data_IF_620477481903
#
_entry.id   IF_620477481903
#
_cell.length_a   1.000
_cell.length_b   1.000
_cell.length_c   1.000
_cell.angle_alpha   90.00
_cell.angle_beta   90.00
_cell.angle_gamma   90.00
#
_symmetry.space_group_name_H-M   'P 1'
#
loop_
_entity.id
_entity.type
_entity.pdbx_description
1 polymer ?
#
# COMPACT_ATOMS: atom_id res chain seq x y z
N UNK A 1 -20.18 19.79 -0.02
CA UNK A 1 -21.72 18.87 -0.72
C UNK A 1 -22.12 19.42 -2.17
N UNK A 2 -21.61 20.98 -2.51
CA UNK A 2 -22.03 21.56 -4.07
C UNK A 2 -21.02 20.85 -4.81
N UNK A 3 -19.73 20.23 -4.90
CA UNK A 3 -19.22 19.77 -6.06
C UNK A 3 -19.74 18.72 -6.68
N UNK A 4 -19.93 17.82 -5.95
CA UNK A 4 -20.84 16.67 -5.97
C UNK A 4 -22.02 17.28 -7.36
N UNK A 5 -22.91 17.91 -6.91
CA UNK A 5 -24.10 18.33 -7.18
C UNK A 5 -24.13 18.90 -8.67
N UNK A 6 -22.97 19.86 -8.91
CA UNK A 6 -22.14 20.23 -9.53
C UNK A 6 -21.61 19.36 -11.10
N UNK A 7 -20.94 18.27 -10.42
CA UNK A 7 -20.89 17.07 -11.47
C UNK A 7 -21.76 16.43 -11.68
N UNK A 8 -22.82 16.34 -11.14
CA UNK A 8 -23.79 15.45 -11.66
C UNK A 8 -24.34 16.19 -12.65
N UNK A 9 -25.02 18.16 -12.63
CA UNK A 9 -25.61 18.34 -13.42
C UNK A 9 -24.69 18.62 -14.78
N UNK A 10 -23.74 18.59 -14.15
CA UNK A 10 -22.51 18.94 -15.54
C UNK A 10 -22.43 17.36 -16.55
N UNK A 11 -22.58 16.39 -15.69
CA UNK A 11 -22.72 14.94 -16.38
C UNK A 11 -24.04 14.71 -17.05
N UNK A 12 -25.43 15.22 -16.68
CA UNK A 12 -26.55 15.21 -17.14
C UNK A 12 -26.71 16.03 -18.37
N UNK A 13 -25.62 17.20 -18.37
CA UNK A 13 -25.74 17.88 -19.37
C UNK A 13 -24.88 18.24 -20.68
N UNK A 14 -23.97 17.20 -20.06
CA UNK A 14 -22.88 17.21 -21.53
C UNK A 14 -22.87 15.84 -22.08
N UNK A 15 -23.35 14.73 -21.36
CA UNK A 15 -22.84 13.25 -21.57
C UNK A 15 -24.46 12.66 -21.61
N UNK A 16 -25.66 12.49 -21.94
CA UNK A 16 -26.89 12.51 -21.64
C UNK A 16 -27.07 10.66 -22.07
N UNK A 17 -26.04 10.52 -23.35
CA UNK A 17 -26.32 9.18 -22.70
C UNK A 17 -25.05 7.71 -21.85
N UNK A 18 -24.62 8.52 -21.29
CA UNK A 18 -23.70 8.27 -19.97
C UNK A 18 -23.96 8.52 -19.03
N UNK A 19 -25.49 9.52 -18.80
CA UNK A 19 -25.57 9.76 -17.28
C UNK A 19 -26.73 9.05 -17.21
N UNK A 20 -27.78 8.35 -17.43
CA UNK A 20 -28.83 7.08 -17.49
C UNK A 20 -28.41 6.63 -15.93
N UNK A 21 -28.64 6.87 -15.03
CA UNK A 21 -29.07 6.45 -13.79
C UNK A 21 -29.93 4.65 -13.95
N UNK A 22 -29.19 3.67 -14.22
CA UNK A 22 -30.16 2.13 -14.45
C UNK A 22 -29.82 0.98 -13.64
N UNK A 23 -30.55 1.17 -12.52
CA UNK A 23 -31.05 0.15 -11.58
C UNK A 23 -30.56 -1.05 -12.16
N UNK A 24 -29.71 -1.60 -12.00
CA UNK A 24 -28.87 -2.70 -12.61
C UNK A 24 -29.51 -3.99 -11.93
N UNK A 25 -30.13 -4.48 -11.74
CA UNK A 25 -30.51 -5.78 -11.15
C UNK A 25 -29.88 -6.85 -11.50
N UNK A 26 -28.56 -6.86 -11.89
CA UNK A 26 -27.97 -8.42 -11.69
C UNK A 26 -26.98 -8.54 -10.40
N UNK A 27 -27.54 -9.37 -9.64
CA UNK A 27 -27.13 -10.37 -8.46
C UNK A 27 -25.98 -10.80 -8.34
N UNK A 28 -25.56 -11.58 -10.09
CA UNK A 28 -24.19 -12.12 -9.80
C UNK A 28 -23.05 -10.88 -9.74
N UNK A 29 -23.38 -10.64 -10.60
CA UNK A 29 -22.11 -9.31 -10.75
C UNK A 29 -21.88 -8.32 -8.91
N UNK A 30 -22.99 -8.12 -8.62
CA UNK A 30 -23.18 -7.56 -7.21
C UNK A 30 -22.53 -8.12 -6.44
N UNK A 31 -22.72 -9.83 -6.11
CA UNK A 31 -22.71 -10.81 -5.29
C UNK A 31 -20.75 -10.86 -5.61
N UNK A 32 -20.42 -10.94 -6.96
CA UNK A 32 -18.90 -11.13 -7.26
C UNK A 32 -18.07 -10.12 -6.88
N UNK A 33 -18.45 -8.29 -6.94
CA UNK A 33 -17.95 -7.18 -5.96
C UNK A 33 -18.08 -7.29 -4.61
N UNK A 34 -19.22 -7.91 -3.92
CA UNK A 34 -19.43 -7.95 -3.17
C UNK A 34 -18.20 -8.72 -1.92
N UNK A 35 -18.06 -10.47 -2.65
CA UNK A 35 -17.15 -11.17 -2.18
C UNK A 35 -15.66 -10.42 -2.42
N UNK A 36 -15.31 -10.03 -3.92
CA UNK A 36 -13.86 -9.10 -4.16
C UNK A 36 -13.81 -8.68 -2.36
N UNK A 37 -14.71 -7.22 -2.68
CA UNK A 37 -14.68 -6.20 -1.69
C UNK A 37 -14.63 -6.84 0.12
N UNK A 38 -15.15 -7.83 0.05
CA UNK A 38 -15.49 -8.69 1.50
C UNK A 38 -13.45 -9.44 1.73
N UNK A 39 -13.38 -9.88 0.85
CA UNK A 39 -11.71 -10.50 1.06
C UNK A 39 -10.40 -9.58 1.03
N UNK A 40 -10.65 -8.49 0.14
CA UNK A 40 -10.16 -7.00 0.71
C UNK A 40 -10.22 -6.23 1.77
N UNK A 41 -11.09 -6.01 2.28
CA UNK A 41 -11.65 -5.66 3.66
C UNK A 41 -10.80 -7.04 4.66
N UNK A 42 -10.78 -7.95 4.31
CA UNK A 42 -10.50 -9.37 5.11
C UNK A 42 -8.82 -9.09 5.46
N UNK A 43 -8.17 -8.72 4.27
CA UNK A 43 -6.55 -8.69 4.42
C UNK A 43 -5.97 -7.31 4.96
N UNK A 44 -7.18 -5.76 4.62
CA UNK A 44 -6.85 -4.69 5.06
C UNK A 44 -6.67 -4.61 6.88
N UNK A 45 -7.83 -5.64 7.56
CA UNK A 45 -8.15 -6.32 8.94
C UNK A 45 -7.34 -6.58 9.55
N UNK A 46 -6.89 -7.38 8.50
CA UNK A 46 -5.36 -8.35 9.27
C UNK A 46 -4.52 -7.70 9.08
N UNK A 47 -4.09 -6.87 8.30
CA UNK A 47 -2.91 -5.82 8.37
C UNK A 47 -3.00 -4.57 9.65
N UNK A 48 -4.04 -4.49 9.86
CA UNK A 48 -4.34 -2.90 10.92
C UNK A 48 -3.82 -3.84 12.01
N UNK A 49 -4.64 -4.71 12.40
CA UNK A 49 -4.82 -6.03 13.32
C UNK A 49 -3.13 -6.09 13.50
N UNK A 50 -2.67 -6.97 12.77
CA UNK A 50 -1.31 -7.22 13.04
C UNK A 50 -0.11 -5.83 13.74
N UNK A 51 -0.04 -4.65 12.70
CA UNK A 51 0.40 -3.14 12.92
C UNK A 51 0.14 -2.69 14.27
N UNK A 52 -1.06 -2.93 15.13
CA UNK A 52 -1.70 -2.31 16.14
C UNK A 52 -1.01 -3.40 17.25
N UNK A 53 -0.83 -4.49 17.04
CA UNK A 53 -0.44 -5.80 17.79
C UNK A 53 0.67 -5.43 18.28
N UNK A 54 1.48 -5.49 16.82
CA UNK A 54 2.97 -5.23 17.17
C UNK A 54 3.37 -3.83 17.82
N UNK A 55 2.66 -2.48 17.73
CA UNK A 55 2.91 -1.53 18.41
C UNK A 55 2.75 -2.21 19.61
N UNK A 56 1.53 -2.99 20.42
CA UNK A 56 1.15 -3.01 21.34
C UNK A 56 2.39 -4.08 22.43
N UNK A 57 2.92 -4.79 21.72
CA UNK A 57 3.74 -5.53 21.67
C UNK A 57 5.41 -4.55 21.97
N UNK A 58 5.65 -4.06 20.85
CA UNK A 58 6.84 -3.15 21.10
C UNK A 58 6.93 -2.17 23.18
N UNK A 59 5.37 -2.00 22.67
CA UNK A 59 5.40 -0.75 23.53
C UNK A 59 5.48 -1.57 25.44
N UNK A 60 4.83 -2.52 25.33
CA UNK A 60 5.09 -3.95 26.80
C UNK A 60 6.78 -3.66 26.90
N UNK A 61 6.94 -3.72 26.05
CA UNK A 61 8.44 -4.80 26.05
C UNK A 61 9.61 -3.31 26.13
N UNK A 62 9.68 -2.25 25.48
CA UNK A 62 10.38 -1.51 25.20
C UNK A 62 10.08 -0.01 25.86
N UNK A 63 8.64 -0.06 26.09
CA UNK A 63 8.28 1.33 26.81
C UNK A 63 8.03 2.21 25.72
N UNK A 64 7.53 3.92 25.99
CA UNK A 64 6.99 4.72 25.22
C UNK A 64 8.07 5.45 24.31
N UNK A 65 9.09 5.89 24.75
CA UNK A 65 10.41 6.25 24.10
C UNK A 65 10.36 5.39 22.99
N UNK A 66 10.49 4.34 22.99
CA UNK A 66 10.86 3.31 21.47
C UNK A 66 9.76 3.11 21.06
N UNK A 67 8.16 3.36 21.29
CA UNK A 67 7.38 3.18 20.15
C UNK A 67 7.15 4.42 19.49
N UNK A 68 7.48 5.36 20.12
CA UNK A 68 8.05 6.99 19.38
C UNK A 68 8.01 7.30 18.63
N UNK A 69 9.89 6.54 18.73
CA UNK A 69 10.67 6.00 17.66
C UNK A 69 10.23 5.65 16.51
N UNK A 70 9.49 4.37 16.58
CA UNK A 70 9.06 3.39 15.95
C UNK A 70 7.78 4.22 14.84
N UNK A 71 7.33 5.50 15.63
CA UNK A 71 6.44 5.94 15.08
C UNK A 71 6.90 6.64 14.08
N UNK A 72 8.05 7.64 14.62
CA UNK A 72 8.14 8.36 13.72
C UNK A 72 8.88 7.66 12.65
N UNK A 73 9.41 6.27 12.77
CA UNK A 73 10.28 6.26 11.92
C UNK A 73 9.20 5.21 10.29
N UNK A 74 7.67 5.28 10.68
CA UNK A 74 6.90 4.70 9.82
C UNK A 74 6.51 5.83 9.17
N UNK A 75 6.21 7.29 10.20
CA UNK A 75 6.00 8.47 9.35
C UNK A 75 6.83 8.25 8.22
N UNK A 76 8.59 8.46 8.78
CA UNK A 76 8.95 8.51 7.37
C UNK A 76 9.38 7.62 6.25
N UNK A 77 8.69 6.30 6.52
CA UNK A 77 8.51 5.66 5.29
C UNK A 77 7.58 6.06 4.96
N UNK A 78 6.45 6.10 5.29
CA UNK A 78 5.19 6.35 4.12
C UNK A 78 5.73 7.91 3.75
N UNK A 79 6.16 8.44 4.03
CA UNK A 79 6.46 9.73 3.38
C UNK A 79 7.36 9.17 1.99
N UNK A 80 8.05 8.26 2.29
CA UNK A 80 9.25 8.02 0.79
C UNK A 80 8.33 6.55 0.11
N UNK A 81 7.73 5.42 0.72
CA UNK A 81 6.70 5.27 -0.09
C UNK A 81 5.80 5.69 -0.25
N UNK A 82 5.24 6.71 -0.51
CA UNK A 82 3.87 7.28 -1.00
C UNK A 82 4.48 7.73 -2.51
N UNK A 83 5.97 8.01 -2.74
CA UNK A 83 6.14 8.16 -4.12
C UNK A 83 5.96 7.11 -5.34
N UNK A 84 6.63 6.07 -4.83
CA UNK A 84 6.78 4.79 -5.08
C UNK A 84 5.35 4.27 -5.45
N UNK A 85 4.30 4.27 -3.95
CA UNK A 85 3.46 3.79 -4.39
C UNK A 85 2.33 4.45 -5.58
N UNK A 86 2.11 6.02 -5.68
CA UNK A 86 1.87 6.91 -6.65
C UNK A 86 2.60 6.03 -8.21
N UNK A 87 3.48 6.26 -7.94
CA UNK A 87 4.43 5.46 -9.57
C UNK A 87 3.58 4.06 -9.90
N UNK A 88 3.50 3.13 -8.69
CA UNK A 88 2.88 2.07 -9.02
C UNK A 88 1.29 2.14 -9.45
N UNK A 89 0.47 3.07 -8.64
CA UNK A 89 -0.43 2.86 -9.03
C UNK A 89 -1.08 3.55 -10.37
N UNK A 90 0.01 4.21 -11.05
CA UNK A 90 -0.31 5.38 -12.28
C UNK A 90 0.22 4.22 -13.54
N UNK A 91 0.33 3.37 -13.30
CA UNK A 91 0.94 1.75 -13.88
C UNK A 91 -0.71 0.67 -14.06
N UNK A 92 -1.13 0.90 -12.95
CA UNK A 92 -2.20 -0.19 -12.40
C UNK A 92 -3.66 -0.20 -13.85
N UNK A 93 -3.92 0.98 -14.78
CA UNK A 93 -5.03 0.77 -15.65
C UNK A 93 -4.17 -0.11 -16.44
N UNK A 94 -2.82 0.05 -17.18
CA UNK A 94 -1.95 -0.54 -18.08
C UNK A 94 -1.84 -2.29 -17.58
N UNK A 95 -1.89 -2.78 -16.53
CA UNK A 95 -1.59 -3.86 -16.17
C UNK A 95 -2.95 -4.55 -16.09
N UNK A 96 -3.90 -3.99 -16.10
CA UNK A 96 -5.18 -4.05 -16.33
C UNK A 96 -5.99 -4.85 -17.67
N UNK A 97 -5.79 -3.69 -18.18
CA UNK A 97 -5.80 -3.76 -20.15
C UNK A 97 -5.37 -4.84 -20.45
N UNK A 98 -3.87 -4.86 -20.45
CA UNK A 98 -3.13 -5.72 -20.93
C UNK A 98 -3.85 -7.58 -20.63
N UNK A 99 -3.77 -7.44 -19.48
CA UNK A 99 -4.86 -8.51 -18.93
C UNK A 99 -5.95 -9.10 -19.10
N UNK A 100 -6.57 -8.10 -19.47
CA UNK A 100 -8.36 -8.19 -20.19
C UNK A 100 -8.03 -8.52 -21.21
N UNK A 101 -6.92 -7.88 -22.31
CA UNK A 101 -6.74 -8.31 -23.97
C UNK A 101 -5.81 -9.63 -23.55
N UNK A 102 -5.74 -10.27 -22.64
CA UNK A 102 -5.12 -11.51 -22.77
C UNK A 102 -3.64 -11.44 -23.47
N UNK A 103 -3.02 -10.49 -23.35
CA UNK A 103 -1.62 -10.11 -23.76
C UNK A 103 -0.77 -10.18 -22.73
N UNK A 104 -0.44 -11.55 -22.47
CA UNK A 104 0.38 -12.13 -21.22
C UNK A 104 2.08 -11.51 -21.28
N UNK A 105 2.36 -11.71 -22.13
CA UNK A 105 3.36 -11.02 -22.45
C UNK A 105 4.20 -9.54 -22.00
N UNK A 106 3.11 -8.99 -22.66
CA UNK A 106 3.13 -7.35 -22.28
C UNK A 106 2.63 -7.70 -20.95
N UNK A 107 2.05 -7.90 -20.22
CA UNK A 107 1.87 -7.74 -19.22
C UNK A 107 2.40 -8.08 -18.51
N UNK A 108 3.43 -9.62 -18.78
CA UNK A 108 4.37 -9.74 -17.63
C UNK A 108 5.63 -8.92 -17.98
N UNK A 109 6.31 -8.35 -19.03
CA UNK A 109 7.04 -7.17 -19.08
C UNK A 109 6.85 -5.54 -18.45
N UNK A 110 5.38 -5.59 -18.28
CA UNK A 110 4.91 -4.13 -17.57
C UNK A 110 5.30 -4.47 -16.08
N UNK A 111 5.18 -5.66 -15.69
CA UNK A 111 4.93 -6.22 -14.10
C UNK A 111 6.42 -5.84 -13.57
N UNK A 112 7.67 -6.64 -14.25
CA UNK A 112 9.05 -6.65 -14.64
C UNK A 112 9.35 -4.94 -14.76
N UNK A 113 8.90 -4.79 -15.82
CA UNK A 113 9.25 -2.95 -15.41
C UNK A 113 8.89 -2.13 -14.09
N UNK A 114 7.55 -2.27 -14.46
CA UNK A 114 7.13 -1.84 -12.54
C UNK A 114 7.90 -2.14 -12.07
N UNK A 115 8.34 -2.87 -11.39
CA UNK A 115 9.13 -3.35 -10.43
C UNK A 115 10.34 -2.79 -10.34
N UNK A 116 11.32 -2.71 -11.47
CA UNK A 116 12.43 -2.46 -11.76
C UNK A 116 12.79 -1.08 -11.38
N UNK A 117 11.55 -0.10 -12.14
CA UNK A 117 11.32 1.10 -11.68
C UNK A 117 11.07 1.73 -10.41
N UNK A 118 10.01 0.94 -9.73
CA UNK A 118 9.71 1.58 -8.37
C UNK A 118 11.12 0.98 -7.49
N UNK A 119 12.05 0.08 -7.45
CA UNK A 119 13.51 -0.18 -6.62
C UNK A 119 14.37 1.36 -7.38
N UNK A 120 14.54 2.05 -8.43
CA UNK A 120 15.42 2.26 -8.53
C UNK A 120 15.09 4.06 -8.22
N UNK A 121 13.23 4.17 -8.08
CA UNK A 121 12.97 5.44 -7.43
C UNK A 121 12.98 5.33 -6.14
N UNK A 122 12.55 4.14 -5.58
CA UNK A 122 12.93 3.74 -3.78
C UNK A 122 14.22 4.31 -3.85
N UNK A 123 15.09 3.85 -4.78
CA UNK A 123 16.67 3.83 -3.71
C UNK A 123 17.30 5.54 -4.38
N UNK A 124 16.56 5.67 -5.20
CA UNK A 124 17.24 7.48 -4.97
C UNK A 124 16.29 8.11 -3.93
N UNK A 125 15.42 7.87 -3.68
CA UNK A 125 14.47 8.46 -2.54
C UNK A 125 15.59 8.14 -1.60
N UNK A 126 15.36 6.53 -0.80
CA UNK A 126 16.21 6.54 0.02
C UNK A 126 17.07 6.86 0.48
N UNK A 127 18.44 7.03 -0.51
CA UNK A 127 19.74 7.36 -0.21
C UNK A 127 20.14 8.78 0.26
N UNK A 128 19.70 9.56 -0.20
CA UNK A 128 19.45 10.98 1.16
C UNK A 128 19.05 10.87 2.35
N UNK A 129 18.01 10.14 2.26
CA UNK A 129 17.29 9.82 3.48
C UNK A 129 18.42 9.18 4.62
N UNK A 130 18.55 7.66 4.04
CA UNK A 130 19.84 6.86 4.80
C UNK A 130 21.25 7.96 4.73
N UNK A 131 21.26 8.66 4.35
CA UNK A 131 23.02 9.07 4.65
C UNK A 131 22.65 10.81 5.29
N UNK A 132 21.63 11.34 5.15
CA UNK A 132 21.33 12.39 6.47
C UNK A 132 20.31 12.16 7.38
N UNK A 133 20.12 11.05 7.75
CA UNK A 133 19.07 10.66 8.68
C UNK A 133 19.14 11.54 10.52
N UNK A 134 20.59 11.59 10.31
CA UNK A 134 20.48 12.58 11.72
C UNK A 134 20.01 14.00 11.07
N UNK A 135 20.51 14.69 10.16
CA UNK A 135 20.38 15.75 9.99
C UNK A 135 18.52 15.85 9.65
N UNK A 136 18.18 15.52 9.06
CA UNK A 136 16.74 15.72 8.24
C UNK A 136 16.28 15.09 9.87
N UNK A 137 16.39 14.41 10.41
CA UNK A 137 15.49 14.30 11.84
C UNK A 137 15.94 15.73 12.86
N UNK A 138 16.70 15.89 12.99
CA UNK A 138 16.75 16.97 13.98
C UNK A 138 16.27 18.33 13.26
N UNK A 139 16.54 18.40 11.77
CA UNK A 139 15.67 19.37 11.03
C UNK A 139 14.06 19.73 11.42
N UNK A 140 13.77 18.36 11.31
CA UNK A 140 12.12 18.09 11.71
C UNK A 140 11.95 18.06 12.91
N UNK A 141 12.10 17.57 14.24
CA UNK A 141 12.13 17.24 15.51
C UNK A 141 13.08 18.03 15.98
N UNK A 142 13.99 18.78 16.40
CA UNK A 142 14.78 19.34 16.63
C UNK A 142 15.86 18.45 17.28
N UNK A 143 16.57 18.69 18.37
CA UNK A 143 17.42 18.06 19.45
C UNK A 143 17.46 16.63 20.15
N UNK A 144 16.08 16.64 20.37
CA UNK A 144 15.20 16.03 21.58
C UNK A 144 15.08 14.69 20.60
N UNK A 145 15.40 13.69 20.29
CA UNK A 145 15.15 12.56 19.53
C UNK A 145 14.70 11.25 20.46
N UNK A 146 13.82 10.83 20.12
CA UNK A 146 13.88 9.61 20.97
C UNK A 146 14.98 8.61 20.76
N UNK A 147 15.26 7.57 21.63
CA UNK A 147 16.50 6.81 21.86
C UNK A 147 16.23 5.47 20.84
N UNK A 148 17.52 5.37 19.55
CA UNK A 148 17.06 4.08 18.51
C UNK A 148 16.54 5.40 17.26
N UNK A 149 15.67 6.09 17.09
CA UNK A 149 14.72 6.99 16.46
C UNK A 149 15.78 6.77 15.18
N UNK A 150 17.09 6.78 14.97
CA UNK A 150 17.89 7.02 13.71
C UNK A 150 18.37 5.51 13.22
N UNK A 151 18.39 4.48 14.28
CA UNK A 151 18.66 3.20 13.53
C UNK A 151 17.19 2.20 13.21
N UNK A 152 15.80 2.85 13.84
CA UNK A 152 14.90 2.28 13.20
C UNK A 152 14.37 2.57 12.05
N UNK A 153 14.74 4.16 11.76
CA UNK A 153 14.62 5.04 10.43
C UNK A 153 15.71 4.43 9.36
N UNK A 154 16.59 4.16 9.68
CA UNK A 154 17.63 2.92 8.80
C UNK A 154 17.47 1.91 8.31
N UNK A 155 17.11 0.83 9.40
CA UNK A 155 16.69 -0.02 9.29
C UNK A 155 15.18 -0.54 8.27
N UNK A 156 13.88 0.43 8.45
CA UNK A 156 12.77 0.35 7.80
C UNK A 156 13.03 0.89 6.35
N UNK A 157 13.81 1.96 6.38
CA UNK A 157 14.21 2.20 4.93
C UNK A 157 14.85 1.50 4.24
N UNK A 158 15.91 0.74 4.49
CA UNK A 158 16.87 -0.23 4.20
C UNK A 158 15.55 -1.69 3.83
N UNK A 159 14.64 -2.09 4.60
CA UNK A 159 13.44 -2.97 4.51
C UNK A 159 12.76 -2.53 2.92
N UNK A 160 12.55 -1.17 3.23
CA UNK A 160 11.84 -0.85 2.02
C UNK A 160 11.97 -0.68 0.65
N UNK A 161 13.13 -0.98 0.45
CA UNK A 161 14.09 -1.19 -0.66
C UNK A 161 13.86 -2.45 -1.41
N UNK A 162 13.40 -3.31 -0.37
CA UNK A 162 13.22 -4.64 -0.90
C UNK A 162 11.75 -4.70 -1.00
N UNK A 163 11.06 -4.54 -0.44
CA UNK A 163 9.26 -4.45 -0.52
C UNK A 163 8.98 -3.41 -1.49
N UNK A 164 9.87 -2.55 -2.02
CA UNK A 164 9.64 -1.66 -3.34
C UNK A 164 9.20 -2.34 -4.77
N UNK A 165 9.81 -3.56 -5.17
CA UNK A 165 9.58 -4.47 -5.90
C UNK A 165 8.08 -5.59 -5.99
N UNK A 166 7.53 -5.40 -4.95
CA UNK A 166 6.64 -6.41 -4.09
C UNK A 166 5.34 -5.58 -4.66
N UNK A 167 4.99 -4.66 -5.11
CA UNK A 167 3.90 -3.71 -4.77
C UNK A 167 3.19 -3.73 -6.26
N UNK A 168 4.69 -4.28 -7.43
CA UNK A 168 4.09 -4.45 -8.39
C UNK A 168 3.04 -5.86 -8.60
N UNK A 169 3.86 -6.73 -7.64
CA UNK A 169 3.27 -8.42 -8.22
C UNK A 169 2.19 -8.07 -7.24
N UNK A 170 1.01 -7.51 -6.09
CA UNK A 170 -0.14 -7.27 -5.79
C UNK A 170 -0.63 -6.68 -6.88
N UNK A 171 -0.11 -5.71 -7.60
CA UNK A 171 -1.10 -5.02 -8.42
C UNK A 171 -1.36 -5.65 -9.62
N UNK A 172 -0.47 -7.22 -9.96
CA UNK A 172 -1.04 -7.73 -11.15
C UNK A 172 -1.69 -9.06 -10.88
N UNK A 173 -1.94 -9.20 -9.13
CA UNK A 173 -2.66 -10.08 -8.23
C UNK A 173 -4.17 -9.79 -8.35
N UNK A 174 -4.72 -7.85 -8.07
CA UNK A 174 -5.06 -7.12 -8.45
C UNK A 174 -6.24 -7.59 -9.77
N UNK A 175 -5.44 -7.38 -10.94
CA UNK A 175 -5.60 -7.49 -12.09
C UNK A 175 -6.58 -8.63 -12.49
N UNK A 176 -6.23 -9.92 -11.51
CA UNK A 176 -6.52 -11.48 -12.40
C UNK A 176 -8.28 -11.39 -11.60
N UNK A 177 -8.19 -10.98 -10.90
CA UNK A 177 -9.61 -11.36 -10.54
C UNK A 177 -9.94 -11.61 -8.93
N UNK A 178 -10.95 -11.90 -8.70
CA UNK A 178 -11.34 -12.37 -6.88
C UNK A 178 -10.54 -13.49 -6.57
N UNK A 179 -10.18 -14.53 -7.29
CA UNK A 179 -9.97 -15.79 -6.85
C UNK A 179 -8.29 -15.98 -6.59
N UNK A 180 -7.45 -15.21 -7.06
CA UNK A 180 -6.19 -14.67 -6.90
C UNK A 180 -6.02 -13.64 -5.68
N UNK A 181 -7.15 -12.65 -5.63
CA UNK A 181 -7.26 -11.75 -3.92
C UNK A 181 -7.72 -12.69 -2.97
N UNK A 182 -8.49 -13.19 -3.54
CA UNK A 182 -8.97 -14.49 -2.21
C UNK A 182 -7.71 -14.76 -1.45
N UNK A 183 -7.12 -15.48 -2.62
CA UNK A 183 -5.88 -16.93 -1.93
C UNK A 183 -4.52 -15.76 -1.82
N UNK A 184 -3.97 -14.66 -2.07
CA UNK A 184 -3.45 -13.62 -1.50
C UNK A 184 -3.74 -13.25 -0.33
N UNK A 185 -4.96 -12.63 -0.02
CA UNK A 185 -5.07 -12.06 1.32
C UNK A 185 -5.28 -12.81 2.32
N UNK A 186 -5.58 -14.29 2.23
CA UNK A 186 -5.64 -15.54 3.00
C UNK A 186 -3.63 -15.99 3.34
N UNK A 187 -3.12 -15.92 2.29
CA UNK A 187 -2.10 -15.98 2.89
C UNK A 187 -1.05 -14.99 3.34
N UNK A 188 -1.66 -13.82 2.93
CA UNK A 188 -0.79 -12.60 3.52
C UNK A 188 -1.50 -12.38 5.14
N UNK A 189 -2.56 -12.67 5.85
CA UNK A 189 -3.64 -12.62 6.33
C UNK A 189 -3.05 -13.18 7.51
N UNK A 190 -2.72 -14.69 7.40
CA UNK A 190 -2.03 -15.50 7.95
C UNK A 190 -0.60 -15.41 8.10
N UNK A 191 -0.20 -15.12 7.34
CA UNK A 191 1.64 -14.22 7.97
C UNK A 191 1.05 -13.14 8.72
N UNK A 192 0.45 -11.93 8.52
CA UNK A 192 0.38 -10.91 9.51
C UNK A 192 -0.13 -11.53 10.90
N UNK A 193 -0.71 -12.36 10.95
CA UNK A 193 -1.82 -12.32 12.29
C UNK A 193 -0.07 -13.53 12.89
N UNK A 194 0.82 -14.26 12.41
CA UNK A 194 1.72 -15.24 13.16
C UNK A 194 2.72 -14.10 13.54
N UNK A 195 2.87 -12.91 12.58
CA UNK A 195 4.13 -12.05 13.44
C UNK A 195 3.49 -11.37 14.66
N UNK A 196 2.81 -10.81 15.06
CA UNK A 196 2.21 -10.94 16.05
C UNK A 196 2.72 -11.99 17.54
N UNK A 197 2.19 -13.04 17.60
CA UNK A 197 2.90 -13.88 18.46
C UNK A 197 4.38 -14.29 18.52
N UNK A 198 5.02 -14.04 17.08
CA UNK A 198 6.24 -14.40 16.81
C UNK A 198 7.16 -13.24 17.56
N UNK A 199 6.88 -12.45 17.76
CA UNK A 199 7.56 -10.62 17.93
C UNK A 199 7.26 -10.68 19.57
N UNK A 200 5.95 -11.64 20.45
CA UNK A 200 5.68 -12.12 21.79
C UNK A 200 7.05 -12.63 22.52
N UNK A 201 7.25 -13.77 21.42
CA UNK A 201 8.14 -14.81 22.32
C UNK A 201 10.26 -14.50 22.05
#
# INVERSE_FOLDING_TARGET
>A
GDVYKRQVLFTKYYFKEAAHFRLYKDLSKTKEMVSFSSWMLMGQVAYVGSTQGLNMVSNLFFGVPVNAAVAIATQVEGAVYSFVNNFQMAANPQLVQSYAAKDYDRNRQLILGISKYSLYLMAILSAPVLYFTHTLLTFWLGDHLPQYTEQLVQAIIACLLISAMAGAFWMSALAIGTSTVKQYNIIVALIDLCTVPLAYY
#
